data_IF_881585654040
#
_entry.id   IF_881585654040
#
_cell.length_a   1.000
_cell.length_b   1.000
_cell.length_c   1.000
_cell.angle_alpha   90.00
_cell.angle_beta   90.00
_cell.angle_gamma   90.00
#
_symmetry.space_group_name_H-M   'P 1'
#
loop_
_entity.id
_entity.type
_entity.pdbx_description
1 polymer ?
#
# COMPACT_ATOMS: atom_id res chain seq x y z
N UNK A 1 -40.89 15.59 40.23
CA UNK A 1 -39.20 15.84 40.90
C UNK A 1 -38.99 13.97 40.82
N UNK A 2 -37.66 13.80 39.95
CA UNK A 2 -37.77 12.41 39.15
C UNK A 2 -36.38 11.66 40.27
N UNK A 3 -36.73 10.38 40.63
CA UNK A 3 -36.47 9.90 41.90
C UNK A 3 -34.62 9.48 41.09
N UNK A 4 -33.56 9.80 42.42
CA UNK A 4 -32.19 9.29 41.53
C UNK A 4 -31.98 7.77 42.04
N UNK A 5 -32.41 7.01 42.33
CA UNK A 5 -32.08 5.36 42.27
C UNK A 5 -32.63 4.51 41.21
N UNK A 6 -33.39 4.83 40.43
CA UNK A 6 -33.67 4.27 39.54
C UNK A 6 -32.61 4.58 38.21
N UNK A 7 -32.49 5.81 37.89
CA UNK A 7 -31.32 6.39 36.84
C UNK A 7 -29.98 5.50 37.11
N UNK A 8 -29.49 5.47 37.90
CA UNK A 8 -28.18 4.90 38.28
C UNK A 8 -28.23 3.34 37.73
N UNK A 9 -29.45 2.28 37.95
CA UNK A 9 -29.23 0.90 38.02
C UNK A 9 -29.66 1.24 35.75
N UNK A 10 -30.38 1.54 35.52
CA UNK A 10 -30.27 1.63 34.12
C UNK A 10 -29.47 1.87 33.32
N UNK A 11 -28.43 3.13 33.49
CA UNK A 11 -27.46 3.45 33.37
C UNK A 11 -26.44 2.10 33.35
N UNK A 12 -26.33 1.34 34.53
CA UNK A 12 -24.83 0.39 34.15
C UNK A 12 -25.28 -1.02 33.26
N UNK A 13 -27.16 -1.17 32.89
CA UNK A 13 -27.34 -2.26 32.14
C UNK A 13 -27.10 -1.70 30.46
N UNK A 14 -27.09 -0.34 30.27
CA UNK A 14 -26.64 0.04 28.55
C UNK A 14 -25.39 -0.22 28.61
N UNK A 15 -24.17 0.22 29.20
CA UNK A 15 -22.89 0.79 29.26
C UNK A 15 -22.16 -1.46 28.89
N UNK A 16 -23.22 -2.16 29.63
CA UNK A 16 -22.60 -3.86 29.78
C UNK A 16 -22.88 -4.34 28.12
N UNK A 17 -23.71 -3.46 27.22
CA UNK A 17 -23.56 -4.51 25.93
C UNK A 17 -23.12 -3.87 24.80
N UNK A 18 -22.46 -2.92 25.35
CA UNK A 18 -21.44 -2.26 24.17
C UNK A 18 -20.03 -3.02 24.15
N UNK A 19 -19.23 -4.32 24.74
CA UNK A 19 -18.07 -4.45 24.90
C UNK A 19 -18.24 -5.65 24.16
N UNK A 20 -18.60 -6.03 23.25
CA UNK A 20 -18.47 -7.17 22.54
C UNK A 20 -18.26 -7.09 21.28
N UNK A 21 -17.55 -5.99 20.82
CA UNK A 21 -16.96 -5.95 19.67
C UNK A 21 -15.83 -6.77 19.73
N UNK A 22 -16.04 -7.95 19.09
CA UNK A 22 -14.56 -8.96 19.12
C UNK A 22 -14.12 -8.55 17.98
N UNK A 23 -12.95 -8.02 17.67
CA UNK A 23 -12.01 -7.81 16.62
C UNK A 23 -12.02 -8.65 15.86
N UNK A 24 -12.67 -9.06 14.91
CA UNK A 24 -12.33 -10.06 13.66
C UNK A 24 -10.97 -10.04 13.54
N UNK A 25 -10.67 -11.48 13.90
CA UNK A 25 -8.91 -11.81 13.28
C UNK A 25 -8.97 -11.20 11.76
N UNK A 26 -8.18 -10.24 11.71
CA UNK A 26 -7.21 -10.20 10.23
C UNK A 26 -6.61 -11.24 10.27
N UNK A 27 -7.32 -12.47 10.00
CA UNK A 27 -6.56 -13.64 8.93
C UNK A 27 -5.34 -13.01 8.13
N UNK A 28 -4.16 -12.78 8.54
CA UNK A 28 -2.98 -12.77 7.51
C UNK A 28 -4.13 -13.54 6.06
N UNK A 29 -4.08 -12.64 4.87
CA UNK A 29 -4.11 -13.54 4.43
C UNK A 29 -3.66 -14.37 3.34
N UNK A 30 -3.75 -15.61 3.54
CA UNK A 30 -3.05 -16.98 3.01
C UNK A 30 -2.71 -16.57 1.51
N UNK A 31 -3.25 -15.93 0.99
CA UNK A 31 -2.78 -15.35 -0.55
C UNK A 31 -1.72 -14.77 -1.05
N UNK A 32 -1.58 -13.43 0.22
CA UNK A 32 -0.54 -13.05 0.51
C UNK A 32 0.50 -13.16 1.11
N UNK A 33 0.48 -14.25 2.04
CA UNK A 33 1.47 -15.36 2.86
C UNK A 33 2.37 -16.12 1.75
N UNK A 34 1.72 -16.80 0.54
CA UNK A 34 2.09 -17.40 -0.46
C UNK A 34 2.32 -16.49 -1.48
N UNK A 35 2.18 -15.76 -2.03
CA UNK A 35 2.74 -14.55 -2.53
C UNK A 35 4.23 -13.91 -2.17
N UNK A 36 4.01 -13.71 -1.00
CA UNK A 36 5.39 -13.56 -0.29
C UNK A 36 6.63 -14.70 -0.26
N UNK A 37 5.90 -15.86 -0.53
CA UNK A 37 6.91 -17.00 -0.45
C UNK A 37 7.25 -17.19 -1.43
N UNK A 38 6.55 -16.93 -2.93
CA UNK A 38 6.67 -16.89 -4.51
C UNK A 38 7.50 -15.99 -5.02
N UNK A 39 7.86 -14.66 -4.03
CA UNK A 39 8.80 -14.04 -4.71
C UNK A 39 9.95 -14.46 -4.95
N UNK A 40 10.55 -14.20 -6.21
CA UNK A 40 12.04 -14.48 -6.43
C UNK A 40 13.14 -13.86 -5.36
N UNK A 41 14.08 -13.91 -5.53
CA UNK A 41 15.51 -13.32 -4.36
C UNK A 41 15.78 -11.92 -4.98
N UNK A 42 15.39 -11.68 -6.60
CA UNK A 42 15.75 -10.40 -6.95
C UNK A 42 14.24 -9.70 -6.82
N UNK A 43 13.36 -10.14 -6.39
CA UNK A 43 11.76 -9.36 -6.10
C UNK A 43 11.02 -10.06 -7.23
N UNK A 44 10.75 -10.65 -8.52
CA UNK A 44 10.19 -10.84 -9.04
C UNK A 44 9.38 -11.92 -9.36
N UNK A 45 8.34 -11.61 -9.96
CA UNK A 45 7.44 -13.12 -10.14
C UNK A 45 7.29 -13.84 -11.01
N UNK A 46 8.39 -14.13 -11.65
CA UNK A 46 8.75 -14.49 -12.88
C UNK A 46 9.93 -15.72 -12.87
N UNK A 47 9.77 -16.75 -13.18
CA UNK A 47 11.04 -17.15 -13.64
C UNK A 47 11.61 -17.17 -15.29
N UNK A 48 12.70 -17.47 -15.57
CA UNK A 48 12.81 -17.27 -16.79
C UNK A 48 11.93 -18.53 -17.95
N UNK A 49 11.15 -19.16 -17.43
CA UNK A 49 10.05 -20.00 -18.55
C UNK A 49 8.91 -19.47 -19.18
N UNK A 50 8.68 -18.24 -17.82
CA UNK A 50 7.74 -17.31 -18.18
C UNK A 50 7.56 -16.63 -19.54
N UNK A 51 6.35 -16.57 -19.67
CA UNK A 51 6.18 -15.68 -21.29
C UNK A 51 6.02 -14.10 -21.01
N UNK A 52 5.70 -13.77 -19.61
CA UNK A 52 5.75 -12.63 -19.09
C UNK A 52 7.12 -12.17 -18.51
N UNK A 53 7.03 -10.66 -18.97
CA UNK A 53 8.48 -10.15 -18.84
C UNK A 53 8.05 -9.79 -17.09
N UNK A 54 9.42 -9.88 -16.30
CA UNK A 54 9.74 -9.72 -14.56
C UNK A 54 8.49 -8.24 -14.46
N UNK A 55 8.76 -7.15 -15.13
CA UNK A 55 7.82 -6.15 -15.06
C UNK A 55 6.59 -6.43 -14.87
N UNK A 56 6.01 -7.57 -16.37
CA UNK A 56 4.53 -7.76 -16.40
C UNK A 56 4.04 -8.25 -14.83
N UNK A 57 4.67 -9.39 -14.56
CA UNK A 57 3.74 -10.77 -14.18
C UNK A 57 3.91 -9.43 -12.33
N UNK A 58 5.18 -9.06 -12.04
CA UNK A 58 5.39 -7.98 -10.73
C UNK A 58 4.36 -6.95 -10.68
N UNK A 59 3.61 -6.02 -11.89
CA UNK A 59 2.74 -5.89 -12.23
C UNK A 59 1.18 -6.35 -11.42
N UNK A 60 1.33 -6.99 -12.56
CA UNK A 60 -0.58 -7.94 -12.22
C UNK A 60 -0.60 -8.12 -10.96
N UNK A 61 0.85 -9.59 -10.26
CA UNK A 61 0.91 -9.36 -8.24
C UNK A 61 0.59 -8.26 -7.53
N UNK A 62 1.32 -7.20 -8.52
CA UNK A 62 0.97 -5.92 -6.96
C UNK A 62 -0.23 -5.12 -7.79
N UNK A 63 -1.40 -5.85 -8.49
CA UNK A 63 -2.71 -5.24 -9.08
C UNK A 63 -3.67 -6.02 -7.59
N UNK A 64 -3.20 -7.38 -8.04
CA UNK A 64 -4.04 -8.26 -7.35
C UNK A 64 -4.17 -8.29 -6.15
N UNK A 65 -3.33 -7.94 -5.33
CA UNK A 65 -2.91 -7.42 -3.65
C UNK A 65 -3.28 -6.25 -3.11
N UNK A 66 -4.89 -6.38 -3.07
CA UNK A 66 -5.93 -5.12 -3.08
C UNK A 66 -5.26 -4.29 -1.52
N UNK A 67 -4.57 -4.54 -0.63
CA UNK A 67 -3.69 -4.06 0.47
C UNK A 67 -2.72 -2.76 0.06
N UNK A 68 -3.31 -1.91 0.32
CA UNK A 68 -2.29 -0.23 -0.24
C UNK A 68 -1.36 -0.35 1.18
N UNK A 69 -0.26 -0.67 1.19
CA UNK A 69 0.67 -0.64 2.16
C UNK A 69 1.83 0.26 1.82
N UNK A 70 2.53 1.27 2.77
CA UNK A 70 3.37 2.25 2.30
C UNK A 70 4.49 1.68 1.34
N UNK A 71 4.80 0.60 1.57
CA UNK A 71 5.57 -0.09 0.39
C UNK A 71 5.37 -0.63 -0.77
N UNK A 72 3.88 -0.52 -0.63
CA UNK A 72 2.59 -1.00 -2.23
C UNK A 72 2.45 0.42 -3.21
N UNK A 73 2.50 1.68 -2.51
CA UNK A 73 2.02 2.63 -3.08
C UNK A 73 3.53 3.49 -3.23
N UNK A 74 4.61 3.59 -2.79
CA UNK A 74 5.64 3.46 -3.60
C UNK A 74 6.00 2.58 -4.34
N UNK A 75 6.35 1.61 -4.62
CA UNK A 75 6.34 0.58 -5.85
C UNK A 75 5.25 1.19 -7.08
N UNK A 76 4.13 1.30 -6.76
CA UNK A 76 2.81 1.53 -7.74
C UNK A 76 3.59 3.30 -8.07
N UNK A 77 4.07 3.81 -7.38
CA UNK A 77 4.24 5.41 -7.33
C UNK A 77 5.46 4.80 -8.79
N UNK A 78 6.62 4.21 -8.62
CA UNK A 78 7.31 3.70 -9.40
C UNK A 78 7.15 3.51 -10.73
N UNK A 79 6.19 2.58 -11.09
CA UNK A 79 5.46 1.31 -11.77
C UNK A 79 4.65 3.02 -12.70
N UNK A 80 3.47 3.67 -12.32
CA UNK A 80 3.11 4.68 -12.95
C UNK A 80 4.04 5.39 -13.44
N UNK A 81 5.12 5.96 -13.05
CA UNK A 81 6.00 7.05 -13.45
C UNK A 81 6.46 6.18 -14.60
N UNK A 82 7.10 4.82 -14.86
CA UNK A 82 7.11 4.00 -15.86
C UNK A 82 6.40 3.73 -17.45
N UNK A 83 5.47 3.89 -16.31
CA UNK A 83 4.08 3.71 -17.76
C UNK A 83 3.82 5.26 -18.15
N UNK A 84 4.34 6.12 -17.87
CA UNK A 84 4.22 7.62 -18.08
C UNK A 84 3.18 7.78 -17.87
N UNK A 85 2.14 7.63 -16.35
CA UNK A 85 1.15 7.55 -15.71
C UNK A 85 0.52 8.77 -14.91
N UNK A 86 -0.33 9.11 -14.44
CA UNK A 86 -0.72 10.34 -13.61
C UNK A 86 -0.12 9.60 -11.94
N UNK A 87 0.66 10.58 -11.46
CA UNK A 87 1.62 10.41 -9.77
C UNK A 87 0.70 10.42 -8.85
N UNK A 88 -0.04 11.36 -9.32
CA UNK A 88 -1.02 12.74 -7.60
C UNK A 88 -1.67 11.78 -7.41
N UNK A 89 -2.19 11.01 -7.81
CA UNK A 89 -2.97 9.84 -7.17
C UNK A 89 -2.24 9.39 -5.88
N UNK A 90 -0.99 8.72 -6.31
CA UNK A 90 -0.26 7.93 -5.34
C UNK A 90 0.65 8.54 -4.29
N UNK A 91 0.87 9.75 -4.99
CA UNK A 91 1.51 10.97 -4.29
C UNK A 91 0.97 11.27 -2.93
N UNK A 92 -0.62 11.82 -3.04
CA UNK A 92 -1.68 12.25 -2.60
C UNK A 92 -1.68 11.65 -1.14
N UNK A 93 -1.87 10.03 -1.58
CA UNK A 93 -2.12 8.49 -0.79
C UNK A 93 -0.83 8.21 0.73
N UNK A 94 0.08 8.91 0.04
CA UNK A 94 1.59 8.79 0.60
C UNK A 94 1.53 9.89 2.09
N UNK A 95 1.44 11.00 1.06
CA UNK A 95 0.95 12.10 1.85
C UNK A 95 0.41 12.12 3.22
N UNK A 96 -1.23 11.58 3.13
CA UNK A 96 -2.46 11.08 4.16
C UNK A 96 -1.13 10.33 5.23
N UNK A 97 -0.16 9.26 5.05
CA UNK A 97 0.25 8.89 6.10
C UNK A 97 1.22 9.44 6.44
N UNK A 98 1.88 10.71 6.65
CA UNK A 98 2.14 11.44 7.28
C UNK A 98 1.67 11.73 8.81
N UNK A 99 2.77 11.76 9.74
CA UNK A 99 2.59 11.45 10.78
C UNK A 99 3.09 13.50 11.61
N UNK A 100 2.91 13.80 12.51
CA UNK A 100 3.22 14.84 12.92
C UNK A 100 5.06 14.53 13.52
N UNK A 101 5.25 14.11 14.08
CA UNK A 101 6.88 13.29 13.71
C UNK A 101 7.61 13.61 12.44
N UNK A 102 6.67 13.62 11.36
CA UNK A 102 7.80 13.66 10.02
C UNK A 102 8.08 12.81 9.48
N UNK A 103 7.60 11.34 10.44
CA UNK A 103 7.90 9.79 10.04
C UNK A 103 6.65 9.65 9.46
N UNK A 104 6.26 8.21 8.49
CA UNK A 104 5.75 7.61 7.72
C UNK A 104 5.32 6.20 8.27
N UNK A 105 3.76 5.84 8.55
CA UNK A 105 3.58 4.64 8.64
C UNK A 105 3.20 3.96 7.74
N UNK A 106 2.59 2.04 7.86
CA UNK A 106 2.43 1.68 6.61
C UNK A 106 1.02 2.01 6.48
N UNK A 107 -0.20 2.68 7.03
CA UNK A 107 -1.24 3.17 6.74
C UNK A 107 -1.65 4.23 7.61
N UNK A 108 -2.93 4.85 7.15
CA UNK A 108 -3.04 6.18 7.85
C UNK A 108 -3.02 6.11 9.10
N UNK A 109 -2.78 6.61 9.85
CA UNK A 109 -3.51 7.14 11.02
C UNK A 109 -2.35 5.75 12.15
N UNK A 110 -1.32 5.07 11.33
CA UNK A 110 -0.28 4.05 12.12
C UNK A 110 1.22 4.62 12.60
N UNK A 111 1.99 4.25 13.44
CA UNK A 111 3.26 4.52 13.77
C UNK A 111 3.97 4.68 12.85
N UNK A 112 4.59 5.89 13.03
CA UNK A 112 6.05 5.67 12.13
C UNK A 112 6.92 4.88 12.14
N UNK A 113 7.25 4.34 11.19
CA UNK A 113 8.69 3.32 10.57
C UNK A 113 9.78 3.44 10.01
N UNK A 114 10.97 3.51 10.31
CA UNK A 114 11.98 4.02 9.58
C UNK A 114 11.80 3.36 8.10
N UNK A 115 11.42 1.81 7.82
CA UNK A 115 11.26 1.30 6.91
C UNK A 115 10.16 1.70 5.91
N UNK A 116 8.80 2.39 6.53
CA UNK A 116 7.59 2.87 6.15
C UNK A 116 8.42 4.47 5.33
N UNK A 117 9.16 5.11 6.30
CA UNK A 117 9.73 6.19 5.69
C UNK A 117 10.52 5.61 4.97
N UNK A 118 11.34 5.18 4.93
CA UNK A 118 12.20 4.80 4.23
C UNK A 118 11.81 4.65 2.39
N UNK A 119 10.80 3.98 2.33
CA UNK A 119 10.20 3.39 1.17
C UNK A 119 9.23 4.78 0.23
N UNK A 120 8.53 5.27 1.25
CA UNK A 120 7.91 6.40 1.20
C UNK A 120 8.66 8.03 0.82
N UNK A 121 9.65 7.89 1.04
CA UNK A 121 10.79 8.68 0.41
C UNK A 121 11.44 8.72 -0.83
N UNK A 122 11.86 7.30 -1.03
CA UNK A 122 12.40 7.10 -1.88
C UNK A 122 11.95 6.78 -3.61
N UNK A 123 10.79 6.71 -3.30
CA UNK A 123 9.56 6.43 -3.72
C UNK A 123 9.74 7.30 -5.15
N UNK A 124 9.30 8.97 -4.83
CA UNK A 124 9.08 9.61 -5.47
C UNK A 124 10.48 10.44 -5.90
N UNK A 125 11.61 10.31 -5.91
CA UNK A 125 12.91 10.39 -6.22
C UNK A 125 13.59 9.30 -7.29
N UNK A 126 12.85 8.33 -7.44
CA UNK A 126 13.42 7.08 -8.44
C UNK A 126 12.41 7.28 -9.05
N UNK A 127 10.59 7.88 -8.69
CA UNK A 127 9.29 7.98 -10.48
C UNK A 127 9.52 9.52 -11.01
N UNK A 128 10.33 10.81 -10.56
CA UNK A 128 11.01 11.64 -11.22
C UNK A 128 12.24 11.23 -11.93
N UNK A 129 13.44 10.35 -11.62
CA UNK A 129 14.61 9.80 -12.12
C UNK A 129 14.00 9.08 -13.52
N UNK A 130 13.11 8.38 -13.35
CA UNK A 130 12.51 7.76 -14.62
C UNK A 130 11.80 8.17 -15.50
N UNK A 131 10.96 9.33 -15.22
CA UNK A 131 10.22 10.15 -15.84
C UNK A 131 10.98 10.88 -16.56
N UNK A 132 12.22 11.41 -15.78
CA UNK A 132 13.30 12.29 -16.87
C UNK A 132 14.47 11.60 -17.42
N UNK A 133 13.96 10.19 -17.83
CA UNK A 133 14.75 9.38 -18.78
C UNK A 133 13.87 8.93 -19.52
N UNK A 134 12.76 9.07 -19.37
CA UNK A 134 11.89 8.76 -20.54
C UNK A 134 11.57 10.05 -21.78
N UNK A 135 11.81 10.78 -21.23
CA UNK A 135 12.11 12.24 -22.25
C UNK A 135 13.41 11.69 -23.23
N UNK A 136 14.14 11.11 -22.48
CA UNK A 136 15.30 10.72 -23.33
C UNK A 136 15.42 9.41 -24.72
N UNK A 137 14.26 8.93 -24.18
CA UNK A 137 13.91 7.40 -24.83
C UNK A 137 13.41 7.97 -26.15
N UNK A 138 14.08 8.37 -27.60
CA UNK A 138 13.37 8.15 -29.03
C UNK A 138 12.34 6.76 -28.87
N UNK A 139 11.07 7.27 -28.50
CA UNK A 139 9.83 6.73 -29.51
C UNK A 139 10.12 5.66 -30.32
N UNK A 140 10.90 4.73 -30.08
CA UNK A 140 11.08 3.25 -30.97
C UNK A 140 9.63 2.97 -31.64
N UNK A 141 9.58 3.65 -32.87
CA UNK A 141 8.57 2.88 -33.78
C UNK A 141 8.62 1.10 -33.54
N UNK A 142 7.56 0.34 -32.79
CA UNK A 142 7.68 -0.70 -33.17
C UNK A 142 6.80 -0.49 -34.72
N UNK A 143 7.99 -0.54 -35.32
CA UNK A 143 7.26 -1.26 -37.13
C UNK A 143 7.27 -2.62 -36.54
N UNK A 144 5.74 -3.05 -36.66
CA UNK A 144 5.03 -4.23 -36.91
C UNK A 144 5.27 -4.50 -38.77
N UNK A 145 6.42 -4.65 -39.26
CA UNK A 145 6.10 -5.34 -40.76
C UNK A 145 5.81 -6.91 -40.64
#
# INVERSE_FOLDING_TARGET
MPNPTKTKRILLILTSLLALGTALPSAANPAIDWLITTAQTNGAYTTENDIATPFTATAETLQTQNFPSTKRLSQTLILHALAGQALEPITSQLITRLNLDGGIGDLSDYDSTIIDTAWALNAPINAIAVKGNHKGLPLQKWHIT
#
